data_IF_117215362825
#
_entry.id   IF_117215362825
#
_cell.length_a   1.000
_cell.length_b   1.000
_cell.length_c   1.000
_cell.angle_alpha   90.00
_cell.angle_beta   90.00
_cell.angle_gamma   90.00
#
_symmetry.space_group_name_H-M   'P 1'
#
loop_
_entity.id
_entity.type
_entity.pdbx_description
1 polymer ?
#
# COMPACT_ATOMS: atom_id res chain seq x y z
N UNK A 1 0.77 16.15 -49.65
CA UNK A 1 1.46 14.99 -48.97
C UNK A 1 0.96 15.28 -47.56
N UNK A 2 -0.43 15.09 -47.04
CA UNK A 2 -0.01 15.68 -45.37
C UNK A 2 -0.60 14.86 -44.95
N UNK A 3 0.12 14.01 -44.43
CA UNK A 3 0.18 13.25 -43.19
C UNK A 3 -0.45 13.23 -42.03
N UNK A 4 -1.64 13.12 -41.89
CA UNK A 4 -2.64 13.76 -40.94
C UNK A 4 -2.05 12.29 -39.62
N UNK A 5 -1.54 12.60 -38.51
CA UNK A 5 -1.46 11.86 -37.72
C UNK A 5 -2.62 11.72 -36.55
N UNK A 6 -3.61 10.70 -36.91
CA UNK A 6 -4.70 10.46 -36.12
C UNK A 6 -4.10 9.53 -35.03
N UNK A 7 -4.03 10.25 -33.77
CA UNK A 7 -4.14 9.49 -32.53
C UNK A 7 -5.33 8.74 -32.37
N UNK A 8 -5.17 7.65 -31.95
CA UNK A 8 -6.22 6.65 -31.70
C UNK A 8 -7.40 6.78 -30.70
N UNK A 9 -8.41 7.26 -31.45
CA UNK A 9 -9.35 7.89 -30.23
C UNK A 9 -9.41 6.49 -28.77
N UNK A 10 -8.89 5.87 -29.00
CA UNK A 10 -9.43 4.51 -28.21
C UNK A 10 -8.36 5.34 -26.73
N UNK A 11 -7.16 5.83 -27.03
CA UNK A 11 -6.51 6.90 -25.98
C UNK A 11 -7.10 7.82 -24.98
N UNK A 12 -7.81 8.76 -25.72
CA UNK A 12 -8.74 9.74 -25.40
C UNK A 12 -10.19 9.17 -24.51
N UNK A 13 -11.10 7.78 -24.95
CA UNK A 13 -11.67 7.45 -24.18
C UNK A 13 -11.02 6.61 -22.69
N UNK A 14 -9.70 6.37 -22.83
CA UNK A 14 -9.22 6.27 -21.84
C UNK A 14 -8.74 7.13 -20.68
N UNK A 15 -8.52 8.40 -20.71
CA UNK A 15 -8.22 9.76 -20.22
C UNK A 15 -9.44 10.32 -19.54
N UNK A 16 -10.75 9.84 -20.30
CA UNK A 16 -12.11 10.09 -20.03
C UNK A 16 -12.65 9.20 -18.64
N UNK A 17 -12.05 7.82 -19.08
CA UNK A 17 -12.85 6.90 -17.93
C UNK A 17 -12.09 7.10 -16.67
N UNK A 18 -10.84 7.83 -16.70
CA UNK A 18 -10.07 7.43 -15.23
C UNK A 18 -9.90 9.25 -14.93
N UNK A 19 -10.63 10.36 -15.36
CA UNK A 19 -10.51 11.70 -14.99
C UNK A 19 -11.80 12.50 -14.64
N UNK A 20 -12.50 11.57 -14.27
CA UNK A 20 -14.20 11.81 -13.76
C UNK A 20 -14.51 11.25 -12.08
N UNK A 21 -14.02 12.03 -11.16
CA UNK A 21 -14.26 11.36 -9.79
C UNK A 21 -15.05 11.77 -9.40
N UNK A 22 -16.01 12.55 -10.19
CA UNK A 22 -17.74 13.48 -9.67
C UNK A 22 -18.62 12.50 -9.76
N UNK A 23 -18.86 11.42 -10.47
CA UNK A 23 -19.74 10.48 -10.79
C UNK A 23 -20.22 9.32 -10.17
N UNK A 24 -20.01 9.05 -8.56
CA UNK A 24 -20.24 7.63 -8.02
C UNK A 24 -20.52 7.84 -6.70
N UNK A 25 -20.74 9.29 -5.75
CA UNK A 25 -20.86 9.70 -4.57
C UNK A 25 -21.96 9.76 -3.66
N UNK A 26 -22.92 9.51 -4.69
CA UNK A 26 -24.44 10.18 -3.78
C UNK A 26 -25.64 8.66 -3.91
N UNK A 27 -25.24 7.89 -3.49
CA UNK A 27 -26.33 7.03 -3.14
C UNK A 27 -26.06 5.89 -1.69
N UNK A 28 -24.47 6.08 -1.13
CA UNK A 28 -24.16 4.88 -0.13
C UNK A 28 -24.62 5.26 0.90
N UNK A 29 -25.30 5.91 1.72
CA UNK A 29 -25.53 6.48 2.89
C UNK A 29 -25.87 6.17 4.06
N UNK A 30 -25.73 4.85 4.07
CA UNK A 30 -25.39 3.62 5.12
C UNK A 30 -23.98 3.45 5.73
N UNK A 31 -23.63 3.98 6.37
CA UNK A 31 -22.27 3.93 6.85
C UNK A 31 -22.37 2.52 7.37
N UNK A 32 -21.39 1.45 6.41
CA UNK A 32 -21.33 -0.05 6.82
C UNK A 32 -20.50 -0.18 7.90
N UNK A 33 -21.43 -0.57 9.14
CA UNK A 33 -20.37 -0.85 10.36
C UNK A 33 -19.42 -1.96 10.42
N UNK A 34 -18.78 -1.85 9.60
CA UNK A 34 -17.31 -2.49 9.59
C UNK A 34 -16.41 -2.22 10.73
N UNK A 35 -16.49 -3.15 11.70
CA UNK A 35 -15.55 -3.47 12.97
C UNK A 35 -14.60 -3.94 12.15
N UNK A 36 -13.23 -2.36 12.00
CA UNK A 36 -12.32 -2.80 11.72
C UNK A 36 -11.56 -3.56 12.96
N UNK A 37 -11.38 -4.80 12.96
CA UNK A 37 -11.25 -5.57 13.65
C UNK A 37 -9.24 -5.81 13.71
N UNK A 38 -8.67 -4.98 13.46
CA UNK A 38 -7.15 -4.60 12.46
C UNK A 38 -6.51 -3.22 12.61
N UNK A 39 -7.05 -2.62 13.72
CA UNK A 39 -5.60 -1.67 14.53
C UNK A 39 -5.97 -1.06 15.44
N UNK A 40 -6.23 -1.95 16.79
CA UNK A 40 -6.24 -1.20 17.96
C UNK A 40 -4.93 -0.67 18.64
N UNK A 41 -4.11 0.23 17.63
CA UNK A 41 -2.80 1.04 17.99
C UNK A 41 -3.75 1.96 19.40
N UNK A 42 -3.33 1.20 20.57
CA UNK A 42 -3.69 2.01 21.35
C UNK A 42 -3.01 3.41 21.80
N UNK A 43 -2.81 4.35 20.93
CA UNK A 43 -2.34 5.62 20.92
C UNK A 43 -2.11 5.61 22.63
N UNK A 44 -0.81 5.89 23.11
CA UNK A 44 -0.60 5.65 24.51
C UNK A 44 0.00 7.26 24.33
N UNK A 45 -1.40 7.68 25.76
CA UNK A 45 -1.27 8.70 26.39
C UNK A 45 -0.47 9.00 27.36
N UNK A 46 0.80 9.93 27.73
CA UNK A 46 1.00 10.75 28.65
C UNK A 46 0.89 11.00 29.91
N UNK A 47 0.31 10.33 31.07
CA UNK A 47 -0.49 11.49 31.80
C UNK A 47 0.44 11.08 33.40
N UNK A 48 0.39 12.41 33.90
CA UNK A 48 1.09 12.78 34.83
C UNK A 48 0.05 12.68 36.76
N UNK A 49 0.22 11.90 37.18
CA UNK A 49 -0.43 11.06 38.23
C UNK A 49 -0.17 12.53 39.49
N UNK A 50 -1.20 12.83 39.87
CA UNK A 50 -1.55 14.27 40.72
C UNK A 50 -1.23 13.98 41.53
N UNK A 51 -0.90 12.85 42.23
CA UNK A 51 -0.37 13.10 44.20
C UNK A 51 1.58 13.13 43.71
N UNK A 52 1.75 12.19 42.99
CA UNK A 52 3.24 11.91 43.15
C UNK A 52 4.02 12.43 41.63
N UNK A 53 3.87 12.93 41.16
CA UNK A 53 3.83 13.56 39.48
C UNK A 53 4.66 12.98 38.98
N UNK A 54 4.83 11.57 39.05
CA UNK A 54 4.97 10.39 38.07
C UNK A 54 4.60 10.08 36.93
N UNK A 55 4.94 10.71 35.66
CA UNK A 55 4.78 10.44 34.10
C UNK A 55 3.86 9.22 33.77
N UNK A 56 2.81 8.60 33.29
CA UNK A 56 2.73 7.13 33.06
C UNK A 56 2.15 6.84 31.63
N UNK A 57 2.51 6.48 30.80
CA UNK A 57 2.22 5.55 29.55
C UNK A 57 1.15 5.44 30.03
N UNK A 58 -0.47 5.39 29.42
CA UNK A 58 -1.21 4.79 29.35
C UNK A 58 -2.14 4.83 27.68
N UNK A 59 -3.10 3.58 27.48
CA UNK A 59 -3.51 3.57 26.74
C UNK A 59 -4.87 4.28 26.33
N UNK A 60 -4.75 4.78 25.12
CA UNK A 60 -6.03 6.09 24.92
C UNK A 60 -7.28 5.51 25.18
N UNK A 61 -7.26 4.34 25.03
CA UNK A 61 -8.95 3.39 25.83
C UNK A 61 -9.33 3.08 27.23
N UNK A 62 -8.46 3.76 27.91
CA UNK A 62 -8.37 4.09 29.40
C UNK A 62 -8.66 5.55 29.58
N UNK A 63 -8.70 6.66 28.74
CA UNK A 63 -9.41 7.53 29.11
C UNK A 63 -10.86 7.41 29.61
N UNK A 64 -11.32 8.40 30.57
CA UNK A 64 -12.16 8.36 31.63
C UNK A 64 -12.39 6.54 32.39
N UNK A 65 -11.22 6.13 31.87
CA UNK A 65 -11.30 4.64 33.22
C UNK A 65 -10.37 5.27 34.92
N UNK A 66 -10.80 4.39 35.68
CA UNK A 66 -10.40 4.22 36.75
C UNK A 66 -8.71 4.07 36.90
N UNK A 67 -7.43 4.22 36.93
CA UNK A 67 -6.31 3.71 37.19
C UNK A 67 -5.43 3.80 38.11
N UNK A 68 -4.66 2.92 38.56
CA UNK A 68 -3.95 3.47 39.78
C UNK A 68 -2.36 3.79 39.63
N UNK A 69 -1.76 4.37 40.22
CA UNK A 69 -0.31 5.18 40.12
C UNK A 69 0.95 3.57 40.50
N UNK A 70 1.57 3.19 39.66
CA UNK A 70 2.70 2.31 40.36
C UNK A 70 3.90 2.56 41.37
N UNK A 71 3.25 3.93 41.68
CA UNK A 71 4.65 4.34 42.27
C UNK A 71 3.97 5.10 43.81
N UNK A 72 2.72 5.68 43.71
CA UNK A 72 2.33 5.86 45.13
C UNK A 72 0.65 5.11 45.30
N UNK A 73 0.32 4.38 44.54
CA UNK A 73 -0.80 3.11 44.48
C UNK A 73 -2.37 4.50 44.52
N UNK A 74 -2.37 6.08 44.61
CA UNK A 74 -3.35 6.42 44.12
C UNK A 74 -4.23 6.29 42.99
N UNK A 75 -5.72 6.20 42.63
CA UNK A 75 -6.00 5.81 42.12
C UNK A 75 -7.05 7.40 41.61
N UNK A 76 -7.06 7.59 40.45
CA UNK A 76 -7.37 8.37 39.88
C UNK A 76 -8.52 8.45 38.15
N UNK A 77 -8.99 9.05 37.86
CA UNK A 77 -9.57 8.76 36.35
C UNK A 77 -8.34 9.66 35.56
N UNK A 78 -8.39 8.63 34.05
CA UNK A 78 -7.70 9.29 33.20
C UNK A 78 -8.45 10.28 32.52
N UNK A 79 -8.32 11.62 32.34
CA UNK A 79 -8.83 12.95 31.52
C UNK A 79 -7.94 12.61 30.37
N UNK A 80 -9.11 12.90 29.07
CA UNK A 80 -8.25 13.13 27.63
C UNK A 80 -8.14 14.09 27.65
N UNK A 81 -6.77 14.51 27.40
CA UNK A 81 -5.90 15.52 27.02
C UNK A 81 -6.53 16.58 25.56
N UNK A 82 -6.98 15.73 24.56
CA UNK A 82 -7.53 16.67 23.64
C UNK A 82 -8.92 16.79 24.02
N UNK A 83 -9.69 16.75 24.43
CA UNK A 83 -11.34 16.75 25.54
C UNK A 83 -11.49 18.30 25.56
N UNK A 84 -10.21 19.10 26.37
CA UNK A 84 -10.24 20.13 27.46
C UNK A 84 -9.81 21.62 26.38
N UNK A 85 -9.17 21.55 25.38
CA UNK A 85 -8.54 22.84 24.62
C UNK A 85 -10.04 23.52 23.63
N UNK A 86 -11.11 22.98 23.87
CA UNK A 86 -12.17 23.53 22.83
C UNK A 86 -13.15 24.37 23.95
N UNK A 87 -13.50 24.05 25.09
CA UNK A 87 -14.24 24.38 26.05
C UNK A 87 -13.97 26.09 26.80
N UNK A 88 -12.66 25.97 26.71
CA UNK A 88 -12.47 27.38 27.69
C UNK A 88 -12.59 28.51 26.66
N UNK A 89 -12.97 28.30 25.27
CA UNK A 89 -13.03 29.46 24.03
C UNK A 89 -14.44 30.14 24.24
N UNK A 90 -15.36 29.18 25.15
CA UNK A 90 -16.80 29.50 24.66
C UNK A 90 -17.54 30.07 26.66
N UNK A 91 -16.89 30.24 27.61
CA UNK A 91 -17.26 30.26 28.85
C UNK A 91 -16.59 31.98 28.58
N UNK A 92 -16.36 32.98 28.04
CA UNK A 92 -16.07 34.36 28.01
C UNK A 92 -16.71 35.24 28.58
N UNK A 93 -18.02 35.06 27.50
CA UNK A 93 -19.06 36.31 26.84
C UNK A 93 -20.65 35.66 27.18
N UNK A 94 -21.17 35.99 28.28
CA UNK A 94 -22.66 36.48 28.95
C UNK A 94 -23.13 35.69 29.80
N UNK A 95 -22.96 36.48 31.23
CA UNK A 95 -24.05 36.47 32.21
C UNK A 95 -25.18 36.55 31.49
N UNK A 96 -26.41 35.67 31.12
CA UNK A 96 -27.62 35.83 30.66
C UNK A 96 -28.43 34.59 31.59
N UNK A 97 -28.87 35.36 32.60
CA UNK A 97 -29.84 34.36 33.49
C UNK A 97 -30.79 33.61 32.61
N UNK A 98 -31.59 32.34 32.31
CA UNK A 98 -32.08 31.80 32.49
C UNK A 98 -31.90 30.67 33.06
N UNK A 99 -33.64 30.46 33.65
CA UNK A 99 -34.07 29.87 34.65
C UNK A 99 -34.43 28.31 33.71
N UNK A 100 -33.37 27.33 33.97
CA UNK A 100 -34.34 26.33 33.62
C UNK A 100 -34.51 25.38 34.77
N UNK A 101 -35.89 24.93 34.37
CA UNK A 101 -36.61 24.43 35.24
C UNK A 101 -36.27 23.10 35.97
N UNK A 102 -35.74 22.85 36.91
CA UNK A 102 -35.71 21.18 38.21
C UNK A 102 -36.48 20.34 37.13
N UNK A 103 -35.86 19.36 36.66
CA UNK A 103 -36.46 18.29 36.15
C UNK A 103 -35.60 17.12 37.08
N UNK A 104 -36.29 16.76 38.41
CA UNK A 104 -36.02 16.22 39.06
C UNK A 104 -37.12 14.85 39.15
N UNK A 105 -37.01 14.07 38.29
CA UNK A 105 -37.83 12.64 38.01
C UNK A 105 -36.97 11.67 37.14
N UNK A 106 -35.61 10.96 37.91
CA UNK A 106 -35.46 9.34 37.24
C UNK A 106 -36.18 8.33 37.13
N UNK A 107 -36.41 8.09 35.96
CA UNK A 107 -37.01 6.42 36.10
C UNK A 107 -35.99 5.51 36.68
N UNK A 108 -36.41 4.69 37.78
CA UNK A 108 -35.69 3.40 38.01
C UNK A 108 -35.13 2.74 36.74
N UNK A 109 -34.18 2.23 37.31
CA UNK A 109 -33.53 1.16 36.14
C UNK A 109 -33.40 -0.18 36.54
N UNK A 110 -33.87 -0.83 36.15
CA UNK A 110 -34.34 -2.24 35.91
C UNK A 110 -33.37 -3.15 36.18
N UNK A 111 -32.95 -4.08 36.78
CA UNK A 111 -32.04 -4.93 37.19
C UNK A 111 -32.01 -5.98 36.38
N UNK A 112 -31.10 -6.53 35.38
CA UNK A 112 -30.80 -7.24 34.30
C UNK A 112 -30.75 -8.58 35.16
N UNK A 113 -31.64 -9.64 35.41
CA UNK A 113 -31.57 -11.11 35.93
C UNK A 113 -30.70 -11.89 35.11
N UNK A 114 -30.16 -12.35 35.91
CA UNK A 114 -29.32 -13.89 34.96
C UNK A 114 -30.40 -15.01 34.89
N UNK A 115 -30.64 -15.27 33.39
CA UNK A 115 -30.67 -16.55 33.01
C UNK A 115 -29.80 -16.96 32.31
N UNK A 116 -28.86 -18.06 32.31
CA UNK A 116 -28.98 -19.45 32.01
C UNK A 116 -29.83 -19.92 30.83
N UNK A 117 -28.39 -20.14 29.78
CA UNK A 117 -28.89 -21.08 28.48
C UNK A 117 -27.48 -21.72 28.47
N UNK A 118 -27.20 -22.59 28.87
CA UNK A 118 -26.05 -23.94 28.48
C UNK A 118 -26.90 -24.36 27.13
N UNK A 119 -26.58 -24.06 26.05
CA UNK A 119 -26.20 -24.30 24.56
C UNK A 119 -25.02 -25.01 24.34
N UNK A 120 -24.61 -26.54 24.95
CA UNK A 120 -24.05 -27.34 24.61
C UNK A 120 -24.13 -27.72 23.22
N UNK A 121 -23.29 -27.37 22.09
CA UNK A 121 -23.62 -28.07 20.76
C UNK A 121 -22.44 -29.19 21.09
N UNK A 122 -22.97 -29.59 21.10
CA UNK A 122 -22.51 -31.42 20.58
C UNK A 122 -22.18 -31.53 19.28
N UNK A 123 -20.29 -31.70 19.35
CA UNK A 123 -20.25 -31.84 18.24
C UNK A 123 -20.44 -33.51 17.57
N UNK A 124 -20.45 -34.07 16.23
CA UNK A 124 -20.39 -35.51 16.49
C UNK A 124 -19.40 -35.86 15.67
N UNK A 125 -19.29 -37.22 16.74
CA UNK A 125 -17.97 -37.53 16.65
C UNK A 125 -18.54 -38.97 16.11
N UNK A 126 -17.69 -38.81 14.84
CA UNK A 126 -17.09 -40.26 14.55
C UNK A 126 -18.11 -40.31 12.74
N UNK A 127 -17.32 -40.15 11.62
CA UNK A 127 -17.43 -41.06 10.44
C UNK A 127 -16.22 -41.11 10.32
N UNK A 128 -15.83 -42.44 10.76
CA UNK A 128 -14.61 -43.61 9.79
C UNK A 128 -14.93 -43.90 8.33
N UNK A 129 -13.60 -42.69 7.68
CA UNK A 129 -13.30 -43.46 6.33
C UNK A 129 -12.24 -44.78 6.44
N UNK A 130 -12.38 -45.51 5.58
CA UNK A 130 -11.48 -46.60 5.42
C UNK A 130 -9.88 -46.43 4.67
N UNK A 131 -9.07 -46.86 4.95
CA UNK A 131 -7.68 -46.81 4.19
C UNK A 131 -7.92 -47.77 2.82
N UNK A 132 -7.75 -46.39 1.95
CA UNK A 132 -8.08 -46.86 0.40
C UNK A 132 -6.50 -47.21 -0.41
N UNK A 133 -6.01 -48.87 0.30
CA UNK A 133 -5.23 -49.12 -0.85
C UNK A 133 -5.53 -49.20 -1.99
N UNK A 134 -4.59 -49.13 -2.58
CA UNK A 134 -4.29 -50.02 -4.28
C UNK A 134 -2.97 -48.88 -4.90
N UNK A 135 -2.24 -48.98 -4.58
CA UNK A 135 -0.69 -49.44 -5.58
C UNK A 135 -1.06 -49.87 -6.76
N UNK A 136 -0.94 -48.99 -8.58
CA UNK A 136 -1.04 -49.97 -9.43
C UNK A 136 -0.09 -50.53 -9.79
N UNK A 137 0.53 -51.55 -9.84
CA UNK A 137 0.85 -53.07 -10.02
C UNK A 137 1.38 -52.26 -11.18
N UNK A 138 2.99 -52.60 -11.35
CA UNK A 138 3.70 -52.89 -12.75
C UNK A 138 3.19 -53.93 -13.53
N UNK A 139 2.63 -53.67 -14.72
CA UNK A 139 2.14 -54.70 -15.39
C UNK A 139 2.84 -54.77 -16.39
N UNK A 140 3.45 -55.94 -16.46
CA UNK A 140 4.97 -56.77 -17.33
C UNK A 140 3.71 -57.24 -18.44
N UNK A 141 4.26 -56.36 -19.66
CA UNK A 141 4.32 -57.21 -21.04
C UNK A 141 5.69 -56.09 -21.73
N UNK A 142 6.92 -57.12 -22.05
CA UNK A 142 6.91 -58.20 -22.57
C UNK A 142 6.55 -57.92 -24.14
N UNK A 143 7.47 -57.64 -24.69
CA UNK A 143 7.13 -58.41 -25.89
C UNK A 143 7.23 -56.96 -27.23
N UNK A 144 8.18 -55.60 -27.43
CA UNK A 144 8.21 -54.98 -28.32
C UNK A 144 9.98 -54.93 -28.50
N UNK A 145 10.61 -55.73 -28.83
CA UNK A 145 11.45 -55.94 -29.08
C UNK A 145 12.13 -56.56 -30.22
N UNK A 146 10.96 -56.46 -31.18
CA UNK A 146 10.98 -57.74 -32.41
C UNK A 146 10.60 -56.76 -33.68
N UNK A 147 10.37 -55.27 -34.02
CA UNK A 147 10.42 -54.37 -34.77
C UNK A 147 11.25 -53.23 -35.09
N UNK A 148 12.15 -53.40 -34.59
CA UNK A 148 13.57 -52.57 -35.46
C UNK A 148 13.63 -52.94 -36.69
N UNK A 149 12.54 -53.18 -37.80
CA UNK A 149 12.81 -53.28 -39.38
C UNK A 149 13.79 -52.81 -39.26
N UNK A 150 15.13 -53.24 -40.60
CA UNK A 150 16.10 -52.67 -40.79
C UNK A 150 15.42 -51.20 -41.62
N UNK A 151 16.55 -50.48 -40.79
CA UNK A 151 16.41 -49.29 -41.17
C UNK A 151 17.41 -49.35 -42.41
N UNK A 152 17.11 -48.87 -43.30
CA UNK A 152 17.85 -49.04 -44.82
C UNK A 152 18.90 -48.24 -44.38
N UNK A 153 20.43 -48.59 -44.78
CA UNK A 153 21.76 -47.41 -44.49
C UNK A 153 21.79 -46.51 -45.12
N UNK A 154 21.36 -45.26 -44.61
CA UNK A 154 21.01 -44.15 -44.64
C UNK A 154 22.67 -43.70 -45.40
N UNK A 155 22.58 -43.69 -46.45
CA UNK A 155 24.20 -43.64 -47.45
C UNK A 155 24.33 -41.81 -46.21
N UNK A 156 25.37 -41.98 -45.43
CA UNK A 156 26.37 -40.34 -45.83
C UNK A 156 25.70 -39.31 -45.50
N UNK A 157 24.90 -38.97 -44.97
CA UNK A 157 24.06 -37.58 -44.01
C UNK A 157 25.38 -37.39 -43.55
N UNK A 158 26.35 -37.11 -44.19
CA UNK A 158 27.87 -35.79 -43.17
C UNK A 158 27.44 -35.50 -41.96
N UNK A 159 27.66 -35.89 -40.77
CA UNK A 159 27.62 -35.47 -39.47
C UNK A 159 28.29 -33.94 -39.68
N UNK A 160 26.68 -33.33 -39.27
CA UNK A 160 27.02 -31.77 -39.43
C UNK A 160 27.76 -31.58 -38.27
N UNK A 161 28.92 -30.66 -38.47
CA UNK A 161 30.09 -30.94 -37.58
C UNK A 161 29.14 -29.96 -36.46
N UNK A 162 29.15 -30.06 -35.31
CA UNK A 162 28.98 -29.46 -33.88
C UNK A 162 29.02 -27.98 -34.37
N UNK A 163 27.86 -27.26 -34.07
CA UNK A 163 28.12 -25.99 -34.33
C UNK A 163 29.47 -25.19 -33.89
N UNK A 164 30.69 -24.96 -34.57
CA UNK A 164 31.60 -24.49 -34.01
C UNK A 164 31.14 -23.30 -32.73
N UNK A 165 32.32 -23.22 -31.56
CA UNK A 165 31.80 -22.56 -30.42
C UNK A 165 31.66 -21.09 -30.96
N UNK A 166 30.22 -20.47 -30.65
CA UNK A 166 30.17 -18.85 -31.26
C UNK A 166 31.41 -18.11 -30.76
N UNK A 167 31.60 -17.77 -31.58
CA UNK A 167 33.13 -16.93 -31.55
C UNK A 167 32.80 -15.82 -30.50
N UNK A 168 33.98 -16.16 -29.25
CA UNK A 168 34.16 -14.89 -28.25
C UNK A 168 33.93 -13.88 -28.17
N UNK A 169 32.73 -12.89 -27.79
CA UNK A 169 32.59 -11.73 -27.74
C UNK A 169 34.02 -10.97 -27.62
N UNK A 170 33.81 -9.41 -28.89
CA UNK A 170 35.09 -9.03 -28.85
C UNK A 170 35.17 -7.91 -27.50
N UNK A 171 36.81 -8.25 -26.73
CA UNK A 171 37.30 -7.57 -25.63
C UNK A 171 36.39 -5.92 -25.60
N UNK A 172 36.14 -5.27 -26.31
CA UNK A 172 35.85 -4.08 -26.11
C UNK A 172 34.54 -3.94 -25.95
N UNK A 173 33.67 -4.66 -26.05
CA UNK A 173 32.13 -4.66 -26.02
C UNK A 173 31.68 -4.91 -24.38
N UNK A 174 32.96 -5.58 -23.49
CA UNK A 174 33.02 -6.61 -22.18
C UNK A 174 33.00 -4.99 -21.44
N UNK A 175 33.99 -4.32 -21.79
CA UNK A 175 34.08 -2.76 -21.51
C UNK A 175 33.33 -1.93 -21.40
N UNK A 176 32.62 -2.17 -22.83
CA UNK A 176 31.30 -0.58 -22.80
C UNK A 176 30.42 -1.24 -21.70
N UNK A 177 30.14 -2.20 -21.75
CA UNK A 177 28.74 -2.86 -21.10
C UNK A 177 29.52 -2.87 -19.50
N UNK A 178 30.21 -2.92 -18.95
CA UNK A 178 30.87 -2.90 -17.52
C UNK A 178 30.66 -1.43 -16.94
N UNK A 179 30.94 -0.59 -18.50
CA UNK A 179 31.16 1.05 -18.20
C UNK A 179 29.92 1.52 -18.08
N UNK A 180 28.86 1.17 -18.45
CA UNK A 180 27.19 1.31 -18.62
C UNK A 180 26.19 0.90 -17.27
N UNK A 181 26.43 -0.67 -16.61
CA UNK A 181 26.22 -1.23 -15.27
C UNK A 181 26.63 -0.26 -14.37
N UNK A 182 28.06 0.37 -13.80
CA UNK A 182 28.66 0.91 -13.10
C UNK A 182 28.10 2.30 -12.96
N UNK A 183 27.47 2.82 -14.20
CA UNK A 183 26.74 4.84 -14.30
C UNK A 183 25.63 3.76 -14.16
N UNK A 184 25.05 3.44 -14.35
CA UNK A 184 23.64 2.46 -13.61
C UNK A 184 23.67 2.50 -11.85
N UNK A 185 24.61 2.08 -11.17
CA UNK A 185 24.43 1.84 -9.32
C UNK A 185 25.05 3.17 -9.43
N UNK A 186 25.73 3.87 -10.04
CA UNK A 186 25.53 5.48 -10.20
C UNK A 186 25.01 6.13 -9.60
N UNK A 187 23.57 6.26 -10.65
CA UNK A 187 22.32 6.77 -10.36
C UNK A 187 21.55 6.18 -9.30
N UNK A 188 21.86 5.54 -8.75
CA UNK A 188 21.38 5.02 -7.43
C UNK A 188 21.90 5.19 -6.47
N UNK A 189 23.02 5.75 -6.17
CA UNK A 189 23.17 6.50 -5.19
C UNK A 189 22.81 7.33 -4.56
N UNK A 190 21.97 8.53 -4.88
CA UNK A 190 21.11 9.64 -4.31
C UNK A 190 20.05 9.27 -4.11
N UNK A 191 19.33 7.94 -4.32
CA UNK A 191 18.78 6.73 -4.01
C UNK A 191 18.85 6.18 -2.39
N UNK A 192 19.91 5.67 -2.82
CA UNK A 192 20.68 5.42 -1.27
C UNK A 192 20.82 5.92 -0.11
N UNK A 193 21.56 6.73 -0.44
CA UNK A 193 21.88 8.21 0.35
C UNK A 193 20.17 8.59 1.08
N UNK A 194 19.37 9.05 0.32
CA UNK A 194 17.71 9.49 0.86
C UNK A 194 16.89 8.50 1.83
N UNK A 195 17.35 7.32 1.24
CA UNK A 195 16.98 6.05 2.14
C UNK A 195 17.47 5.95 3.50
N UNK A 196 18.94 6.05 3.70
CA UNK A 196 19.87 6.38 4.83
C UNK A 196 19.75 7.37 5.43
N UNK A 197 19.46 8.46 5.38
CA UNK A 197 19.18 9.71 5.60
C UNK A 197 18.00 10.64 5.48
N UNK A 198 16.94 9.89 6.18
CA UNK A 198 15.40 10.33 6.01
C UNK A 198 16.09 11.93 6.25
N UNK A 199 14.87 12.52 5.62
CA UNK A 199 14.44 13.75 5.62
C UNK A 199 13.91 14.67 6.81
N UNK A 200 13.60 15.91 7.20
CA UNK A 200 12.74 15.93 8.55
C UNK A 200 11.55 15.62 7.89
N UNK A 201 11.03 15.36 8.89
CA UNK A 201 9.04 14.77 8.92
C UNK A 201 8.60 16.00 8.43
N UNK A 202 8.03 15.85 7.19
CA UNK A 202 6.76 16.51 6.56
C UNK A 202 5.80 17.49 6.97
N UNK A 203 5.32 16.82 8.21
CA UNK A 203 4.25 17.15 9.23
C UNK A 203 4.90 18.31 10.06
N UNK A 204 5.92 18.14 10.86
CA UNK A 204 6.69 19.26 11.64
C UNK A 204 7.11 20.17 10.65
N UNK A 205 7.58 19.89 9.74
CA UNK A 205 8.11 21.39 8.55
C UNK A 205 6.57 21.84 8.40
N UNK A 206 5.25 21.75 8.25
CA UNK A 206 4.09 21.87 7.67
C UNK A 206 3.64 22.55 9.44
N UNK A 207 3.88 22.05 10.42
CA UNK A 207 3.58 22.27 11.73
C UNK A 207 4.38 24.12 12.03
N UNK A 208 5.28 23.39 11.60
CA UNK A 208 6.08 25.16 11.80
C UNK A 208 5.83 26.24 10.83
N UNK A 209 5.16 25.84 9.14
CA UNK A 209 4.75 26.75 8.45
C UNK A 209 3.50 27.30 9.41
N UNK A 210 2.60 26.55 9.99
CA UNK A 210 1.61 27.39 10.56
C UNK A 210 1.83 27.69 11.78
N UNK A 211 2.88 27.49 12.73
CA UNK A 211 3.22 28.58 13.66
C UNK A 211 3.92 29.96 13.22
N UNK A 212 4.44 29.99 12.01
CA UNK A 212 5.00 31.07 11.53
C UNK A 212 3.70 31.92 10.79
N UNK A 213 2.62 31.33 10.31
CA UNK A 213 1.75 31.79 9.39
C UNK A 213 0.18 31.13 9.59
N UNK A 214 -0.19 31.55 11.19
CA UNK A 214 -1.24 31.55 11.03
C UNK A 214 -2.46 31.23 10.31
N UNK A 215 -2.04 32.62 9.60
CA UNK A 215 -3.68 32.81 8.19
C UNK A 215 -3.47 31.64 7.25
N UNK A 216 -2.32 31.13 7.14
CA UNK A 216 -1.92 29.93 6.00
C UNK A 216 -2.82 28.78 6.94
N UNK A 217 -2.53 28.55 7.58
CA UNK A 217 -3.46 27.47 8.59
C UNK A 217 -4.91 27.64 8.73
N UNK A 218 -5.59 29.11 8.71
CA UNK A 218 -7.32 29.05 8.49
C UNK A 218 -7.33 29.16 6.71
N UNK A 219 -6.70 29.04 6.01
CA UNK A 219 -6.82 29.16 4.13
C UNK A 219 -6.96 27.42 4.17
N UNK A 220 -5.98 27.10 4.78
CA UNK A 220 -5.99 25.62 4.45
C UNK A 220 -7.16 24.58 5.30
N UNK A 221 -7.47 25.03 6.45
CA UNK A 221 -8.87 24.67 7.00
C UNK A 221 -9.79 24.71 6.46
N UNK A 222 -9.79 25.91 5.46
CA UNK A 222 -11.21 26.55 4.94
C UNK A 222 -11.28 25.98 3.33
N UNK A 223 -10.08 25.44 2.75
CA UNK A 223 -9.68 24.67 1.29
C UNK A 223 -10.73 23.48 1.48
N UNK A 224 -11.51 23.27 -0.14
CA UNK A 224 -12.69 22.11 0.40
C UNK A 224 -12.06 21.47 -1.01
N UNK A 225 -10.74 21.90 -1.33
CA UNK A 225 -10.33 20.98 -2.44
C UNK A 225 -8.71 20.60 -2.47
N UNK A 226 -7.69 20.25 -2.46
CA UNK A 226 -6.43 19.71 -2.64
C UNK A 226 -5.65 21.11 -3.19
N UNK A 227 -5.94 21.42 -4.47
CA UNK A 227 -5.16 22.58 -5.27
C UNK A 227 -5.53 24.07 -4.31
N UNK A 228 -6.96 24.31 -3.94
CA UNK A 228 -7.06 25.67 -2.70
C UNK A 228 -6.16 25.13 -1.84
N UNK A 229 -6.10 23.97 -0.97
CA UNK A 229 -5.06 23.59 0.26
C UNK A 229 -3.31 24.41 -0.17
N UNK A 230 -3.06 23.71 -1.32
CA UNK A 230 -1.71 23.90 -1.94
C UNK A 230 -1.51 25.63 -2.68
N UNK A 231 -2.96 26.43 -3.11
CA UNK A 231 -2.89 27.15 -3.73
C UNK A 231 -2.73 28.21 -2.37
N UNK A 232 -3.47 28.35 -1.11
CA UNK A 232 -3.14 28.75 0.30
C UNK A 232 -2.07 28.72 0.90
N UNK A 233 -1.09 27.34 0.33
CA UNK A 233 0.55 27.17 1.10
C UNK A 233 1.51 28.56 0.44
N UNK A 234 2.38 29.14 1.48
CA UNK A 234 3.23 29.89 0.74
C UNK A 234 4.12 29.55 -0.52
N UNK A 235 3.97 30.04 -1.51
CA UNK A 235 4.72 30.09 -2.62
C UNK A 235 4.16 28.44 -3.54
N UNK A 236 2.82 28.03 -3.16
CA UNK A 236 2.01 27.25 -3.92
C UNK A 236 2.46 25.44 -3.59
N UNK A 237 3.42 25.02 -2.53
CA UNK A 237 4.41 24.17 -2.75
C UNK A 237 4.87 23.60 -1.05
N UNK A 238 4.65 22.32 -0.51
CA UNK A 238 4.98 22.08 0.58
C UNK A 238 6.54 22.10 0.60
N UNK A 239 7.04 22.55 2.06
CA UNK A 239 7.98 22.63 2.57
C UNK A 239 8.90 21.35 2.33
N UNK A 240 10.57 21.88 1.70
CA UNK A 240 11.20 21.27 1.17
C UNK A 240 11.04 20.41 -0.06
N UNK A 241 9.60 21.29 -0.80
CA UNK A 241 9.69 21.04 -2.64
C UNK A 241 10.60 21.88 -3.39
N UNK A 242 10.84 21.31 -4.02
CA UNK A 242 11.68 22.47 -5.25
C UNK A 242 11.18 23.15 -6.18
N UNK A 243 9.81 22.62 -6.27
CA UNK A 243 8.73 22.94 -7.28
C UNK A 243 7.67 23.10 -6.84
N UNK A 244 6.59 23.92 -7.36
CA UNK A 244 5.21 24.00 -7.49
C UNK A 244 4.46 23.26 -7.88
N UNK A 245 3.74 22.77 -7.27
CA UNK A 245 2.52 21.80 -7.72
C UNK A 245 2.08 22.51 -9.25
N UNK A 246 1.88 23.25 -9.78
CA UNK A 246 1.58 24.44 -10.67
C UNK A 246 2.49 24.21 -11.78
N UNK A 247 3.62 24.30 -11.63
CA UNK A 247 4.71 24.66 -12.18
C UNK A 247 4.81 23.30 -13.70
N UNK A 248 5.61 23.47 -14.77
CA UNK A 248 5.44 23.12 -15.65
C UNK A 248 7.19 22.13 -15.55
N UNK A 249 7.53 22.66 -15.08
CA UNK A 249 8.82 21.97 -14.60
C UNK A 249 8.77 20.21 -14.59
N UNK A 250 7.67 20.07 -13.84
CA UNK A 250 7.65 19.08 -13.74
C UNK A 250 7.42 17.81 -14.74
N UNK A 251 6.68 18.41 -15.97
CA UNK A 251 7.08 17.84 -17.57
C UNK A 251 8.31 17.89 -17.67
N UNK A 252 9.25 18.74 -17.22
CA UNK A 252 10.64 18.90 -17.95
C UNK A 252 11.37 18.04 -17.39
N UNK A 253 11.26 17.38 -16.42
CA UNK A 253 11.97 16.75 -14.99
C UNK A 253 11.53 15.25 -16.10
N UNK A 254 10.45 14.85 -16.34
CA UNK A 254 9.78 13.59 -16.62
C UNK A 254 10.39 13.41 -17.63
N UNK A 255 10.09 14.36 -18.63
CA UNK A 255 10.71 14.22 -20.00
C UNK A 255 12.54 13.75 -20.16
N UNK A 256 13.10 14.97 -18.84
CA UNK A 256 14.53 14.46 -18.90
C UNK A 256 15.02 13.03 -18.05
N UNK A 257 14.01 12.66 -17.69
CA UNK A 257 13.87 11.42 -16.54
C UNK A 257 14.18 10.21 -17.40
N UNK A 258 12.92 10.02 -18.71
CA UNK A 258 12.85 9.21 -19.64
C UNK A 258 13.92 9.20 -20.70
N UNK A 259 14.02 10.46 -21.09
CA UNK A 259 15.64 10.53 -22.09
C UNK A 259 16.72 10.20 -21.58
N UNK A 260 16.86 10.04 -20.40
CA UNK A 260 18.34 9.48 -19.24
C UNK A 260 17.84 8.05 -19.65
N UNK A 261 16.68 7.45 -18.89
CA UNK A 261 16.52 6.50 -18.73
C UNK A 261 16.81 5.39 -20.42
N UNK A 262 16.42 6.08 -21.35
CA UNK A 262 15.96 5.41 -22.50
C UNK A 262 17.75 5.24 -22.99
N UNK A 263 18.65 6.48 -22.61
CA UNK A 263 20.19 6.33 -23.37
C UNK A 263 20.53 5.51 -22.05
N UNK A 264 20.32 5.00 -21.24
CA UNK A 264 20.86 3.63 -20.29
C UNK A 264 20.13 2.02 -21.13
N UNK A 265 19.09 1.95 -21.12
CA UNK A 265 18.61 1.10 -22.54
C UNK A 265 19.12 0.73 -23.56
N UNK A 266 19.61 2.14 -23.95
CA UNK A 266 20.17 2.08 -25.56
C UNK A 266 21.74 1.62 -24.72
N UNK A 267 21.94 2.03 -24.31
CA UNK A 267 23.76 1.61 -23.72
C UNK A 267 23.90 0.23 -23.22
N UNK A 268 22.84 -0.44 -22.71
CA UNK A 268 22.47 -1.89 -22.21
C UNK A 268 22.62 -2.61 -22.91
N UNK A 269 21.67 -2.63 -23.31
CA UNK A 269 20.64 -3.68 -24.82
C UNK A 269 20.84 -3.15 -26.31
N UNK A 270 22.43 -2.85 -26.66
CA UNK A 270 22.74 -2.22 -28.37
C UNK A 270 22.89 -3.87 -29.12
N UNK A 271 21.96 -4.95 -28.12
CA UNK A 271 22.53 -6.26 -29.33
C UNK A 271 21.04 -7.10 -29.52
N UNK A 272 20.27 -6.35 -29.90
CA UNK A 272 18.93 -7.31 -30.39
C UNK A 272 18.35 -5.92 -31.75
N UNK A 273 18.22 -7.23 -32.53
CA UNK A 273 17.40 -6.89 -33.70
C UNK A 273 16.03 -5.68 -34.09
N UNK A 274 15.56 -5.46 -32.65
CA UNK A 274 14.16 -4.83 -32.67
C UNK A 274 14.83 -3.48 -32.09
N UNK A 275 13.91 -2.60 -33.76
CA UNK A 275 13.60 -1.69 -33.53
C UNK A 275 12.96 -0.46 -32.68
N UNK A 276 13.79 0.77 -32.16
CA UNK A 276 12.81 1.32 -31.14
C UNK A 276 11.73 1.56 -30.92
N UNK A 277 11.20 1.66 -31.97
CA UNK A 277 9.91 1.60 -32.01
C UNK A 277 8.81 0.39 -31.16
N UNK A 278 9.46 -1.01 -31.87
CA UNK A 278 9.17 -1.87 -30.95
C UNK A 278 9.55 -2.14 -29.67
N UNK A 279 10.62 -1.87 -29.37
CA UNK A 279 10.70 -1.90 -27.87
C UNK A 279 10.07 -0.70 -26.96
N UNK A 280 9.94 0.43 -27.79
CA UNK A 280 8.35 1.36 -26.98
C UNK A 280 7.31 0.72 -26.89
N UNK A 281 6.83 0.53 -27.74
CA UNK A 281 5.36 -0.24 -27.74
C UNK A 281 5.18 -1.49 -26.83
N UNK A 282 6.04 -2.17 -26.90
CA UNK A 282 6.56 -3.22 -25.56
C UNK A 282 6.47 -3.04 -24.41
N UNK A 283 7.09 -1.70 -24.14
CA UNK A 283 7.58 -1.14 -22.74
C UNK A 283 6.22 -0.47 -22.42
N UNK A 284 5.42 0.35 -23.41
CA UNK A 284 4.08 1.01 -23.14
C UNK A 284 3.12 -0.13 -22.45
N UNK A 285 3.21 -1.04 -23.53
CA UNK A 285 2.49 -2.14 -23.32
C UNK A 285 2.44 -2.38 -22.15
N UNK A 286 3.72 -3.95 -22.08
CA UNK A 286 4.07 -4.47 -20.54
C UNK A 286 3.50 -3.31 -19.10
N UNK A 287 4.67 -1.91 -19.50
CA UNK A 287 4.07 -1.15 -17.77
C UNK A 287 2.70 -0.74 -17.57
N UNK A 288 1.37 -0.77 -18.41
CA UNK A 288 0.12 -0.21 -18.61
C UNK A 288 -0.53 -1.32 -18.27
N UNK A 289 0.19 -3.13 -18.67
CA UNK A 289 -0.69 -3.95 -18.66
C UNK A 289 -0.52 -4.23 -16.55
N UNK A 290 1.30 -4.38 -16.08
CA UNK A 290 1.43 -3.93 -15.23
C UNK A 290 0.71 -3.15 -14.18
N UNK A 291 0.48 -1.84 -14.24
CA UNK A 291 -0.37 -0.64 -13.55
C UNK A 291 -2.02 -1.15 -13.41
N UNK A 292 -2.61 -2.07 -14.46
CA UNK A 292 -3.57 -2.53 -14.50
C UNK A 292 -3.84 -3.57 -13.37
N UNK A 293 -2.79 -4.76 -13.66
CA UNK A 293 -2.82 -5.73 -12.70
C UNK A 293 -2.34 -5.10 -10.97
N UNK A 294 -1.50 -4.09 -10.83
CA UNK A 294 -1.37 -3.97 -9.43
C UNK A 294 -2.51 -2.49 -9.40
N UNK A 295 -3.13 -2.31 -9.97
CA UNK A 295 -5.13 -1.62 -9.37
C UNK A 295 -6.23 -2.52 -9.27
N UNK A 296 -5.81 -3.51 -9.83
CA UNK A 296 -6.77 -4.48 -9.64
C UNK A 296 -6.54 -5.53 -8.47
N UNK A 297 -5.03 -5.83 -7.98
CA UNK A 297 -4.97 -6.55 -7.01
C UNK A 297 -5.04 -5.56 -5.34
N UNK A 298 -5.10 -4.23 -5.71
CA UNK A 298 -5.27 -3.16 -4.33
C UNK A 298 -6.81 -3.16 -4.63
N UNK A 299 -7.60 -2.99 -5.61
CA UNK A 299 -9.30 -3.30 -5.70
C UNK A 299 -9.57 -5.05 -5.14
N UNK A 300 -9.00 -5.74 -5.08
CA UNK A 300 -9.40 -6.99 -4.71
C UNK A 300 -9.09 -7.04 -3.26
N UNK A 301 -7.86 -6.25 -2.69
CA UNK A 301 -7.49 -6.54 -1.61
C UNK A 301 -8.21 -5.36 -0.44
N UNK A 302 -9.14 -4.03 -1.31
CA UNK A 302 -9.69 -3.79 -0.38
C UNK A 302 -11.59 -4.04 -0.04
N UNK A 303 -11.85 -4.84 -1.30
CA UNK A 303 -12.83 -5.53 -1.45
C UNK A 303 -12.87 -6.90 -0.89
N UNK A 304 -11.46 -7.74 0.12
CA UNK A 304 -11.87 -8.39 0.58
C UNK A 304 -11.41 -8.18 1.76
N UNK A 305 -11.14 -6.90 2.73
CA UNK A 305 -11.00 -6.66 3.77
C UNK A 305 -12.43 -7.10 4.44
N UNK A 306 -11.94 -7.29 5.83
CA UNK A 306 -13.01 -7.96 6.59
C UNK A 306 -13.77 -9.09 6.51
N UNK A 307 -12.82 -10.22 5.36
CA UNK A 307 -13.37 -11.60 5.20
C UNK A 307 -12.44 -12.25 5.54
N UNK A 308 -12.77 -13.20 6.60
CA UNK A 308 -12.17 -14.66 6.85
C UNK A 308 -12.45 -15.79 6.48
N UNK A 309 -11.65 -15.53 4.69
CA UNK A 309 -11.65 -17.23 4.34
C UNK A 309 -11.35 -17.86 4.96
N UNK A 310 -11.54 -19.08 5.51
CA UNK A 310 -11.38 -20.21 6.28
C UNK A 310 -11.35 -21.88 5.29
N UNK A 311 -10.33 -21.79 4.49
CA UNK A 311 -10.38 -22.89 3.93
C UNK A 311 -9.11 -23.84 3.73
N UNK A 312 -9.06 -24.85 2.90
CA UNK A 312 -7.60 -25.53 2.87
C UNK A 312 -7.28 -25.46 1.13
N UNK A 313 -6.00 -25.00 0.47
CA UNK A 313 -6.00 -25.45 -0.97
C UNK A 313 -5.53 -24.40 -1.55
N UNK A 314 -5.16 -23.94 -2.38
CA UNK A 314 -4.43 -23.40 -3.49
C UNK A 314 -5.18 -21.82 -3.69
N UNK A 315 -6.74 -21.73 -3.57
CA UNK A 315 -7.59 -20.37 -2.84
C UNK A 315 -6.84 -19.61 -2.09
N UNK A 316 -6.91 -20.39 -1.15
CA UNK A 316 -6.62 -19.30 0.14
C UNK A 316 -5.27 -19.31 0.52
N UNK A 317 -4.25 -19.77 -0.54
CA UNK A 317 -2.91 -19.24 -0.85
C UNK A 317 -3.16 -17.81 -1.81
N UNK A 318 -3.99 -17.81 -2.65
CA UNK A 318 -4.36 -16.38 -4.09
C UNK A 318 -4.75 -16.01 -2.81
N UNK A 319 -5.72 -15.89 -1.98
CA UNK A 319 -6.62 -14.95 -1.04
C UNK A 319 -5.47 -14.22 -0.14
N UNK A 320 -4.46 -15.31 0.86
CA UNK A 320 -3.68 -14.86 1.02
C UNK A 320 -2.33 -14.03 0.52
N UNK A 321 -2.02 -13.83 -0.69
CA UNK A 321 -1.02 -13.09 -1.49
C UNK A 321 -2.22 -11.90 -1.34
N UNK A 322 -3.24 -12.01 -2.00
CA UNK A 322 -3.82 -10.98 -2.09
C UNK A 322 -3.90 -9.77 -0.92
N UNK A 323 -4.16 -10.80 0.31
CA UNK A 323 -4.20 -9.61 1.51
C UNK A 323 -2.77 -9.33 2.00
N UNK A 324 -1.83 -9.76 1.96
CA UNK A 324 -1.00 -8.98 2.06
C UNK A 324 -0.53 -8.78 1.49
N UNK A 325 -0.36 -8.29 0.25
CA UNK A 325 -0.17 -7.17 -0.96
C UNK A 325 -1.11 -5.86 -0.12
N UNK A 326 -2.17 -6.57 -0.02
CA UNK A 326 -3.17 -4.79 0.50
C UNK A 326 -2.46 -4.48 1.82
N UNK A 327 -2.49 -5.22 2.84
CA UNK A 327 -1.24 -4.98 4.19
C UNK A 327 -0.15 -4.37 3.98
N UNK A 328 0.69 -4.47 2.51
CA UNK A 328 1.90 -3.77 2.17
C UNK A 328 1.64 -2.55 2.27
N UNK A 329 0.46 -1.96 1.20
CA UNK A 329 0.12 -0.97 0.97
C UNK A 329 -0.04 0.15 1.97
N UNK A 330 -1.25 -0.69 3.54
CA UNK A 330 -1.40 0.13 4.17
C UNK A 330 -0.32 0.32 5.08
N UNK A 331 0.70 -0.47 5.25
CA UNK A 331 1.60 -0.16 5.97
C UNK A 331 2.45 1.02 5.70
N UNK A 332 2.59 0.82 3.98
CA UNK A 332 3.54 1.83 3.27
C UNK A 332 2.97 3.26 3.22
N UNK A 333 1.72 3.39 3.62
CA UNK A 333 0.88 4.76 3.72
C UNK A 333 0.74 5.17 5.29
N UNK A 334 1.50 4.13 5.99
CA UNK A 334 1.55 4.88 7.40
C UNK A 334 2.95 5.13 7.80
N UNK A 335 2.64 6.71 8.40
CA UNK A 335 4.20 7.22 8.49
C UNK A 335 4.87 6.61 9.86
N UNK A 336 4.17 5.64 10.30
CA UNK A 336 4.86 4.97 11.81
C UNK A 336 5.29 3.38 11.51
N UNK A 337 4.49 2.99 10.49
CA UNK A 337 5.37 1.36 10.60
C UNK A 337 6.71 1.76 10.15
N UNK A 338 7.84 0.77 10.50
CA UNK A 338 9.28 0.47 10.36
C UNK A 338 9.70 -0.33 8.80
N UNK A 339 10.23 0.44 8.66
CA UNK A 339 11.26 0.08 7.38
C UNK A 339 10.71 -1.59 6.96
N UNK A 340 10.77 -2.46 7.79
CA UNK A 340 10.87 -3.52 7.96
C UNK A 340 9.39 -4.05 7.22
N UNK A 341 8.27 -3.63 8.53
CA UNK A 341 6.64 -3.72 8.19
C UNK A 341 6.72 -3.29 6.46
N UNK A 342 6.54 -2.34 5.72
CA UNK A 342 6.82 -1.94 4.58
C UNK A 342 7.34 -2.68 3.65
N UNK A 343 8.30 -3.14 3.54
CA UNK A 343 9.28 -3.78 3.14
C UNK A 343 8.95 -5.46 2.86
N UNK A 344 8.63 -5.88 4.10
CA UNK A 344 7.86 -7.57 4.70
C UNK A 344 7.04 -7.94 3.18
N UNK A 345 6.15 -6.45 2.97
CA UNK A 345 4.32 -6.81 1.76
C UNK A 345 5.33 -6.50 0.20
N UNK A 346 6.25 -5.92 0.38
CA UNK A 346 6.99 -5.87 -0.88
C UNK A 346 7.86 -7.43 -1.66
N UNK A 347 8.39 -8.14 -0.86
CA UNK A 347 9.32 -9.00 -1.06
C UNK A 347 9.10 -10.90 -1.00
N UNK A 348 7.71 -10.95 -0.63
CA UNK A 348 7.25 -11.71 -0.07
C UNK A 348 6.15 -11.82 -0.79
#
# INVERSE_FOLDING_TARGET
MEHGYCAPATLLLFLELFCDPRHRLASFNEPPMFVCVWENRSMTISVSCPECGKTLKAKSEMAGKRVRCPKCQHAFVLTDPEGVEDIRSLESDGTGDLDFPDLSESPDRGKPSTADDDDLIEFPTGTSRKPVSKSPEADSTGDDLAQFRAVKPRTGKRIETIPDEPPAPPKKRARFQMAGACAVLVLFIPLAVSILFPGPDPYEQLAEIFREHPEVQAQVEAATSREEMLAALPGGRFPGAHLAHDSLWHWGYAIASMLAYWGVLGVLWREKTAGPGKLLITGVVTGTLGIFVLLAFQYLAFVTQGVLLRGRGIVMLFFLIIKFIGYSYVCAEDPNSSLLGSFMGFTC
#
